data_IF_701224357695
#
_entry.id   IF_701224357695
#
_cell.length_a   1.000
_cell.length_b   1.000
_cell.length_c   1.000
_cell.angle_alpha   90.00
_cell.angle_beta   90.00
_cell.angle_gamma   90.00
#
_symmetry.space_group_name_H-M   'P 1'
#
loop_
_entity.id
_entity.type
_entity.pdbx_description
1 polymer ?
#
# COMPACT_ATOMS: atom_id res chain seq x y z
N UNK A 2 -12.07 -7.42 3.20
CA UNK A 2 -11.07 -6.73 3.94
C UNK A 2 -10.05 -7.59 4.63
N UNK A 3 -10.28 -8.89 4.76
CA UNK A 3 -9.34 -9.91 5.18
C UNK A 3 -8.11 -10.02 4.29
N UNK A 4 -8.10 -9.40 3.11
CA UNK A 4 -6.94 -9.14 2.31
C UNK A 4 -5.83 -8.40 3.06
N UNK A 5 -6.12 -7.88 4.25
CA UNK A 5 -5.29 -6.97 5.02
C UNK A 5 -3.95 -7.56 5.44
N UNK A 6 -3.97 -8.33 6.52
CA UNK A 6 -2.78 -8.80 7.20
C UNK A 6 -1.95 -9.80 6.44
N UNK A 7 -2.32 -10.14 5.22
CA UNK A 7 -1.44 -10.76 4.25
C UNK A 7 -0.69 -9.76 3.40
N UNK A 8 -1.36 -8.80 2.81
CA UNK A 8 -0.78 -7.84 1.90
C UNK A 8 0.17 -6.87 2.58
N UNK A 9 -0.34 -6.02 3.47
CA UNK A 9 0.39 -4.89 4.01
C UNK A 9 1.60 -5.32 4.82
N UNK A 10 1.53 -6.54 5.34
CA UNK A 10 2.42 -7.14 6.32
C UNK A 10 3.73 -7.53 5.66
N UNK A 11 3.66 -8.15 4.49
CA UNK A 11 4.77 -8.27 3.57
C UNK A 11 5.26 -6.92 3.09
N UNK A 12 4.36 -6.05 2.63
CA UNK A 12 4.67 -4.81 1.98
C UNK A 12 5.39 -3.88 2.95
N UNK A 13 5.08 -3.86 4.25
CA UNK A 13 5.80 -3.02 5.18
C UNK A 13 7.24 -3.38 5.42
N UNK A 14 7.61 -4.62 5.12
CA UNK A 14 8.97 -5.10 5.13
C UNK A 14 9.69 -4.88 3.82
N UNK A 15 9.01 -5.12 2.70
CA UNK A 15 9.36 -4.83 1.33
C UNK A 15 9.60 -3.34 1.17
N UNK A 16 8.89 -2.48 1.89
CA UNK A 16 9.13 -1.05 1.99
C UNK A 16 10.51 -0.76 2.54
N UNK A 17 10.79 -1.24 3.75
CA UNK A 17 12.07 -1.08 4.41
C UNK A 17 13.22 -1.61 3.59
N UNK A 18 13.07 -2.74 2.91
CA UNK A 18 14.03 -3.32 2.02
C UNK A 18 14.14 -2.64 0.67
N UNK A 19 13.07 -2.02 0.22
CA UNK A 19 12.96 -1.27 -1.01
C UNK A 19 13.64 0.08 -0.93
N UNK A 20 13.83 0.61 0.26
CA UNK A 20 14.41 1.91 0.48
C UNK A 20 13.55 3.07 0.03
N UNK A 21 12.23 2.93 0.05
CA UNK A 21 11.27 3.84 -0.49
C UNK A 21 11.40 5.28 -0.10
N UNK B 2 13.10 5.74 -4.91
CA UNK B 2 11.76 5.22 -4.92
C UNK B 2 11.44 4.18 -5.97
N UNK B 3 12.45 3.58 -6.57
CA UNK B 3 12.32 2.57 -7.59
C UNK B 3 11.74 1.26 -7.13
N UNK B 4 11.60 1.07 -5.82
CA UNK B 4 10.79 0.08 -5.16
C UNK B 4 9.33 0.10 -5.54
N UNK B 5 8.90 1.11 -6.31
CA UNK B 5 7.51 1.39 -6.58
C UNK B 5 6.84 0.29 -7.39
N UNK B 6 7.03 0.26 -8.70
CA UNK B 6 6.32 -0.63 -9.59
C UNK B 6 6.77 -2.07 -9.52
N UNK B 7 7.53 -2.49 -8.51
CA UNK B 7 7.59 -3.83 -8.00
C UNK B 7 6.53 -4.11 -6.96
N UNK B 8 6.56 -3.41 -5.84
CA UNK B 8 5.75 -3.74 -4.69
C UNK B 8 4.31 -3.27 -4.86
N UNK B 9 4.13 -2.13 -5.52
CA UNK B 9 2.85 -1.58 -5.89
C UNK B 9 2.11 -2.46 -6.89
N UNK B 10 2.83 -3.01 -7.87
CA UNK B 10 2.27 -3.91 -8.85
C UNK B 10 1.76 -5.21 -8.24
N UNK B 11 2.47 -5.73 -7.25
CA UNK B 11 1.92 -6.75 -6.39
C UNK B 11 0.68 -6.27 -5.66
N UNK B 12 0.71 -5.13 -4.97
CA UNK B 12 -0.38 -4.66 -4.14
C UNK B 12 -1.63 -4.36 -4.94
N UNK B 13 -1.51 -3.68 -6.07
CA UNK B 13 -2.67 -3.39 -6.88
C UNK B 13 -3.30 -4.61 -7.51
N UNK B 14 -2.61 -5.75 -7.57
CA UNK B 14 -3.13 -7.03 -7.98
C UNK B 14 -3.65 -7.83 -6.81
N UNK B 15 -3.05 -7.71 -5.63
CA UNK B 15 -3.48 -8.30 -4.39
C UNK B 15 -4.74 -7.62 -3.91
N UNK B 16 -4.94 -6.34 -4.18
CA UNK B 16 -6.18 -5.63 -3.96
C UNK B 16 -7.32 -6.25 -4.73
N UNK B 17 -7.15 -6.34 -6.04
CA UNK B 17 -8.07 -6.97 -6.96
C UNK B 17 -8.43 -8.40 -6.62
N UNK B 18 -7.47 -9.22 -6.25
CA UNK B 18 -7.63 -10.59 -5.84
C UNK B 18 -8.19 -10.73 -4.44
N UNK B 19 -7.91 -9.79 -3.55
CA UNK B 19 -8.26 -9.81 -2.16
C UNK B 19 -9.66 -9.35 -1.87
N UNK B 20 -10.17 -8.40 -2.63
CA UNK B 20 -11.46 -7.82 -2.54
C UNK B 20 -11.68 -6.74 -1.51
N UNK B 21 -10.71 -5.90 -1.27
CA UNK B 21 -10.71 -4.89 -0.28
C UNK B 21 -11.83 -3.93 -0.32
N UNK C 2 -7.25 -5.35 11.06
CA UNK C 2 -7.74 -5.17 9.75
C UNK C 2 -8.78 -4.10 9.56
N UNK C 3 -9.29 -3.47 10.58
CA UNK C 3 -10.11 -2.32 10.45
C UNK C 3 -9.52 -1.17 9.68
N UNK C 4 -8.20 -1.02 9.78
CA UNK C 4 -7.38 -0.10 9.03
C UNK C 4 -7.47 -0.26 7.53
N UNK C 5 -8.06 -1.36 7.05
CA UNK C 5 -8.02 -1.79 5.68
C UNK C 5 -8.76 -0.83 4.76
N UNK C 6 -10.06 -0.97 4.61
CA UNK C 6 -10.84 -0.14 3.73
C UNK C 6 -11.12 1.25 4.27
N UNK C 7 -10.19 1.78 5.03
CA UNK C 7 -10.03 3.11 5.55
C UNK C 7 -8.72 3.76 5.13
N UNK C 8 -7.69 2.98 4.86
CA UNK C 8 -6.47 3.40 4.22
C UNK C 8 -6.40 2.96 2.78
N UNK C 9 -6.67 1.69 2.50
CA UNK C 9 -6.61 1.12 1.17
C UNK C 9 -7.49 1.89 0.20
N UNK C 10 -8.61 2.43 0.64
CA UNK C 10 -9.48 3.28 -0.15
C UNK C 10 -8.77 4.49 -0.72
N UNK C 11 -8.26 5.30 0.19
CA UNK C 11 -7.33 6.39 0.05
C UNK C 11 -5.94 6.00 -0.41
N UNK C 12 -5.75 4.77 -0.89
CA UNK C 12 -4.54 4.32 -1.55
C UNK C 12 -4.88 3.83 -2.95
N UNK C 13 -5.86 2.95 -3.15
CA UNK C 13 -6.17 2.47 -4.47
C UNK C 13 -6.66 3.56 -5.41
N UNK C 14 -7.22 4.64 -4.87
CA UNK C 14 -7.57 5.85 -5.57
C UNK C 14 -6.37 6.73 -5.86
N UNK C 15 -5.44 6.82 -4.92
CA UNK C 15 -4.21 7.55 -4.99
C UNK C 15 -3.23 6.86 -5.91
N UNK C 16 -3.22 5.53 -6.04
CA UNK C 16 -2.51 4.78 -7.05
C UNK C 16 -2.86 5.29 -8.44
N UNK C 17 -4.14 5.37 -8.74
CA UNK C 17 -4.75 5.85 -9.97
C UNK C 17 -4.38 7.30 -10.24
N UNK C 18 -4.49 8.17 -9.26
CA UNK C 18 -4.22 9.58 -9.35
C UNK C 18 -2.74 9.86 -9.47
N UNK C 19 -1.92 9.07 -8.80
CA UNK C 19 -0.47 9.02 -8.77
C UNK C 19 0.09 8.56 -10.09
N UNK C 20 -0.55 7.64 -10.78
CA UNK C 20 -0.18 7.09 -12.05
C UNK C 20 0.92 6.06 -11.97
N UNK C 21 0.87 5.17 -10.99
CA UNK C 21 1.78 4.08 -10.82
C UNK C 21 1.71 3.08 -11.95
N UNK D 2 6.65 9.15 -9.99
CA UNK D 2 7.39 9.09 -8.79
C UNK D 2 6.86 9.96 -7.68
N UNK D 3 6.04 10.96 -7.96
CA UNK D 3 5.18 11.65 -7.04
C UNK D 3 4.34 10.68 -6.23
N UNK D 4 3.65 9.77 -6.92
CA UNK D 4 2.92 8.65 -6.35
C UNK D 4 3.72 7.91 -5.30
N UNK D 5 5.01 7.77 -5.58
CA UNK D 5 5.96 7.01 -4.82
C UNK D 5 6.58 7.73 -3.63
N UNK D 6 6.14 8.94 -3.33
CA UNK D 6 6.14 9.48 -1.99
C UNK D 6 4.74 9.44 -1.42
N UNK D 7 3.79 10.15 -2.03
CA UNK D 7 2.49 10.45 -1.51
C UNK D 7 1.67 9.25 -1.07
N UNK D 8 1.77 8.15 -1.78
CA UNK D 8 1.04 6.97 -1.36
C UNK D 8 1.70 6.25 -0.20
N UNK D 9 3.02 6.20 -0.29
CA UNK D 9 3.87 5.53 0.67
C UNK D 9 3.89 6.27 1.99
N UNK D 10 4.00 7.60 1.98
CA UNK D 10 4.08 8.44 3.14
C UNK D 10 2.78 8.57 3.92
N UNK D 11 1.68 8.45 3.20
CA UNK D 11 0.42 8.04 3.78
C UNK D 11 0.51 6.66 4.42
N UNK D 12 0.75 5.59 3.67
CA UNK D 12 0.54 4.23 4.12
C UNK D 12 1.53 3.83 5.21
N UNK D 13 2.80 4.21 5.13
CA UNK D 13 3.71 3.80 6.16
C UNK D 13 3.51 4.50 7.48
N UNK D 14 2.72 5.56 7.54
CA UNK D 14 2.29 6.24 8.74
C UNK D 14 0.92 5.83 9.20
N UNK D 15 0.02 5.56 8.25
CA UNK D 15 -1.31 5.04 8.49
C UNK D 15 -1.20 3.59 8.92
N UNK D 16 -0.19 2.83 8.55
CA UNK D 16 0.02 1.50 9.07
C UNK D 16 0.33 1.51 10.54
N UNK D 17 1.30 2.34 10.92
CA UNK D 17 1.66 2.59 12.29
C UNK D 17 0.50 3.03 13.17
N UNK D 18 -0.42 3.81 12.62
CA UNK D 18 -1.56 4.35 13.32
C UNK D 18 -2.74 3.39 13.32
N UNK D 19 -3.00 2.75 12.19
CA UNK D 19 -4.07 1.82 11.93
C UNK D 19 -4.00 0.51 12.70
N UNK D 20 -2.81 0.05 13.02
CA UNK D 20 -2.56 -1.15 13.75
C UNK D 20 -2.76 -2.44 12.98
N UNK D 21 -2.50 -2.44 11.72
CA UNK D 21 -2.57 -3.55 10.82
C UNK D 21 -1.82 -4.79 11.21
#
# INVERSE_FOLDING_TARGET
XAKAAAAAIKAIAAIIKAGGYX
XAKAAAAAIKAIAAIIKAGGYX
XAKAAAAAIKAIAAIIKAGGYX
XAKAAAAAIKAIAAIIKAGGYX
#
